data_IF_727260880715
#
_entry.id   IF_727260880715
#
_cell.length_a   1.000
_cell.length_b   1.000
_cell.length_c   1.000
_cell.angle_alpha   90.00
_cell.angle_beta   90.00
_cell.angle_gamma   90.00
#
_symmetry.space_group_name_H-M   'P 1'
#
loop_
_entity.id
_entity.type
_entity.pdbx_description
1 polymer ?
#
# COMPACT_ATOMS: atom_id res chain seq x y z
N UNK A 1 -27.17 -39.92 -6.41
CA UNK A 1 -27.96 -39.90 -5.39
C UNK A 1 -27.72 -39.08 -4.25
N UNK A 2 -29.64 -38.76 -3.76
CA UNK A 2 -30.03 -37.92 -2.88
C UNK A 2 -29.68 -36.40 -2.94
N UNK A 3 -29.85 -35.34 -3.02
CA UNK A 3 -30.35 -33.46 -2.54
C UNK A 3 -30.91 -33.86 -1.61
N UNK A 4 -30.33 -33.23 -0.36
CA UNK A 4 -31.28 -32.71 0.95
C UNK A 4 -30.85 -31.55 1.20
N UNK A 5 -32.66 -30.60 0.56
CA UNK A 5 -32.58 -28.82 0.89
C UNK A 5 -33.18 -29.23 2.41
N UNK A 6 -32.45 -28.07 3.06
CA UNK A 6 -32.99 -27.66 4.83
C UNK A 6 -33.48 -26.29 4.05
N UNK A 7 -34.60 -25.84 4.29
CA UNK A 7 -35.04 -24.56 4.53
C UNK A 7 -35.37 -23.75 6.13
N UNK A 8 -35.40 -22.74 5.93
CA UNK A 8 -35.69 -21.55 6.84
C UNK A 8 -34.89 -21.30 8.02
N UNK A 9 -35.03 -20.11 8.41
CA UNK A 9 -35.85 -18.99 9.10
C UNK A 9 -35.44 -17.81 9.27
N UNK A 10 -35.84 -17.02 8.96
CA UNK A 10 -36.30 -15.42 8.97
C UNK A 10 -36.32 -14.62 10.00
N UNK A 11 -35.87 -14.20 10.79
CA UNK A 11 -36.01 -13.46 12.30
C UNK A 11 -35.71 -11.75 12.16
N UNK A 12 -36.86 -10.65 12.03
CA UNK A 12 -36.94 -9.38 11.80
C UNK A 12 -36.72 -9.26 12.69
N UNK A 13 -36.06 -8.01 13.33
CA UNK A 13 -36.71 -6.92 14.21
C UNK A 13 -35.41 -6.32 15.13
N UNK A 14 -34.79 -4.91 14.94
CA UNK A 14 -35.06 -3.52 15.14
C UNK A 14 -34.63 -2.04 15.79
N UNK A 15 -35.40 -1.34 14.54
CA UNK A 15 -34.28 0.31 14.85
C UNK A 15 -34.70 0.67 16.05
N UNK A 16 -33.12 0.98 16.73
CA UNK A 16 -33.02 1.82 17.88
C UNK A 16 -33.00 3.38 16.90
N UNK A 17 -33.31 4.16 17.09
CA UNK A 17 -33.32 5.72 16.66
C UNK A 17 -32.82 6.25 18.06
N UNK A 18 -31.54 6.84 18.43
CA UNK A 18 -31.64 7.64 19.22
C UNK A 18 -30.89 9.08 19.02
N UNK A 19 -31.74 9.99 19.16
CA UNK A 19 -31.43 11.43 18.76
C UNK A 19 -31.43 12.06 20.55
N UNK A 20 -30.52 13.15 19.90
CA UNK A 20 -30.68 14.46 21.02
C UNK A 20 -29.17 13.97 21.43
N UNK A 21 -28.84 15.46 22.51
CA UNK A 21 -28.99 16.63 22.19
C UNK A 21 -27.67 17.63 21.90
N UNK A 22 -27.74 18.79 22.09
CA UNK A 22 -27.08 19.98 21.91
C UNK A 22 -26.68 20.53 23.81
N UNK A 23 -25.73 21.32 24.02
CA UNK A 23 -25.43 21.92 24.60
C UNK A 23 -24.23 22.73 24.32
N UNK A 24 -23.81 24.19 23.94
CA UNK A 24 -23.89 25.81 24.32
C UNK A 24 -23.52 25.73 25.43
N UNK A 25 -22.23 26.56 25.41
CA UNK A 25 -22.12 28.04 26.00
C UNK A 25 -21.55 27.89 27.64
N UNK A 26 -20.07 28.84 26.94
CA UNK A 26 -19.82 29.59 28.25
C UNK A 26 -18.39 30.14 28.06
N UNK A 27 -18.33 31.47 28.11
CA UNK A 27 -17.41 32.26 27.87
C UNK A 27 -16.61 32.43 28.93
N UNK A 28 -15.60 32.73 29.64
CA UNK A 28 -14.79 33.65 30.46
C UNK A 28 -13.64 33.94 30.01
N UNK A 29 -13.21 35.08 30.22
CA UNK A 29 -12.10 35.83 30.11
C UNK A 29 -11.07 35.83 31.52
N UNK A 30 -10.13 35.77 31.70
CA UNK A 30 -9.27 36.85 32.64
C UNK A 30 -7.43 37.11 32.01
N UNK A 31 -7.11 38.21 31.90
CA UNK A 31 -6.02 38.51 31.41
C UNK A 31 -4.86 38.34 33.06
N UNK A 32 -3.62 38.39 32.63
CA UNK A 32 -2.54 39.11 33.21
C UNK A 32 -1.19 38.09 32.56
N UNK A 33 -0.02 38.46 32.12
CA UNK A 33 0.76 39.62 32.36
C UNK A 33 1.92 38.50 32.91
N UNK A 34 2.88 38.66 32.22
CA UNK A 34 4.36 39.17 32.76
C UNK A 34 5.80 38.73 31.58
N UNK A 35 5.62 39.80 31.15
CA UNK A 35 7.01 39.65 30.68
C UNK A 35 8.30 39.14 30.76
N UNK A 36 9.22 38.61 29.70
CA UNK A 36 10.65 39.17 29.88
C UNK A 36 11.14 38.21 28.78
N UNK A 37 12.23 39.40 28.36
CA UNK A 37 13.27 39.05 27.68
C UNK A 37 13.36 38.82 26.06
N UNK A 38 14.07 39.12 25.08
CA UNK A 38 14.61 39.23 22.99
C UNK A 38 16.00 38.08 23.30
N UNK A 39 15.63 37.27 22.40
CA UNK A 39 17.13 37.10 21.90
C UNK A 39 16.69 36.91 20.34
N UNK A 40 17.34 37.95 19.79
CA UNK A 40 17.40 38.00 18.42
C UNK A 40 18.39 37.32 17.51
N UNK A 41 17.74 36.04 16.64
CA UNK A 41 18.36 35.35 16.15
C UNK A 41 18.15 35.62 14.83
N UNK A 42 18.91 35.46 13.57
CA UNK A 42 18.60 36.48 12.17
C UNK A 42 18.29 35.15 11.41
N UNK A 43 16.92 35.30 11.51
CA UNK A 43 16.63 34.37 9.88
C UNK A 43 16.56 35.40 8.60
N UNK A 44 17.54 33.98 8.01
CA UNK A 44 18.39 34.55 6.77
C UNK A 44 17.67 34.39 5.76
N UNK A 45 17.13 35.17 5.45
CA UNK A 45 15.82 34.61 4.07
C UNK A 45 16.32 34.20 3.01
N UNK A 46 15.71 32.92 3.31
CA UNK A 46 15.86 32.10 2.05
C UNK A 46 14.82 32.67 0.78
N UNK A 47 15.82 33.05 -0.70
CA UNK A 47 15.03 33.16 -1.39
C UNK A 47 14.32 32.30 -2.11
N UNK A 48 12.84 32.41 -2.26
CA UNK A 48 11.89 31.65 -2.52
C UNK A 48 12.27 31.71 -4.06
N UNK A 49 12.84 30.69 -4.95
CA UNK A 49 13.07 30.66 -5.87
C UNK A 49 11.53 30.18 -6.86
N UNK A 50 10.78 30.91 -7.27
CA UNK A 50 9.87 30.68 -7.83
C UNK A 50 9.94 29.62 -9.32
N UNK A 51 10.03 28.32 -9.05
CA UNK A 51 10.16 27.60 -10.48
C UNK A 51 8.78 27.92 -10.98
N UNK A 52 8.89 28.64 -11.72
CA UNK A 52 7.51 28.98 -13.38
C UNK A 52 7.34 27.32 -13.00
N UNK A 53 6.11 27.19 -13.21
CA UNK A 53 5.79 25.82 -13.89
C UNK A 53 5.45 25.67 -15.09
N UNK A 54 6.44 25.08 -15.86
CA UNK A 54 6.00 24.89 -17.26
C UNK A 54 4.58 25.03 -17.93
N UNK A 55 4.64 25.69 -19.02
CA UNK A 55 2.95 26.27 -19.48
C UNK A 55 2.44 24.79 -19.92
N UNK A 56 1.25 24.42 -19.40
CA UNK A 56 0.72 23.23 -19.87
C UNK A 56 0.27 23.42 -21.19
N UNK A 57 1.06 22.62 -21.81
CA UNK A 57 0.55 22.61 -22.91
C UNK A 57 -0.90 21.67 -23.00
N UNK A 58 -1.60 21.44 -23.00
CA UNK A 58 -3.00 20.56 -22.76
C UNK A 58 -2.91 19.62 -24.44
N UNK A 59 -1.79 18.64 -24.17
CA UNK A 59 -1.99 17.62 -25.25
C UNK A 59 -3.50 16.92 -25.43
N UNK A 60 -4.18 16.89 -26.07
CA UNK A 60 -5.57 16.05 -26.50
C UNK A 60 -5.06 14.76 -26.25
N UNK A 61 -4.58 14.08 -25.38
CA UNK A 61 -4.59 13.02 -25.34
C UNK A 61 -5.67 11.93 -25.24
N UNK A 62 -5.60 10.81 -26.12
CA UNK A 62 -6.80 10.04 -26.64
C UNK A 62 -6.35 8.84 -26.39
N UNK A 63 -7.17 7.63 -26.52
CA UNK A 63 -6.51 6.13 -26.37
C UNK A 63 -7.17 5.37 -25.13
N UNK A 64 -6.09 4.38 -25.35
CA UNK A 64 -6.18 2.96 -24.23
C UNK A 64 -4.43 2.42 -23.98
N UNK A 65 -4.92 2.33 -22.51
CA UNK A 65 -3.28 1.91 -21.65
C UNK A 65 -4.47 0.58 -20.99
N UNK A 66 -3.07 -0.29 -21.18
CA UNK A 66 -3.27 -1.58 -20.12
C UNK A 66 -2.43 -1.90 -19.56
N UNK A 67 -2.72 -2.21 -18.63
CA UNK A 67 -1.67 -2.47 -17.40
C UNK A 67 -2.42 -3.90 -16.80
N UNK A 68 -1.17 -4.51 -16.61
CA UNK A 68 -1.61 -5.93 -16.25
C UNK A 68 0.18 -5.81 -14.87
N UNK A 69 0.02 -6.76 -13.99
CA UNK A 69 0.99 -6.98 -12.70
C UNK A 69 0.44 -7.51 -11.43
N UNK A 70 1.26 -7.18 -10.41
CA UNK A 70 1.38 -7.26 -8.99
C UNK A 70 0.04 -6.61 -7.90
N UNK A 71 -0.18 -8.21 -7.34
CA UNK A 71 -1.70 -8.04 -6.36
C UNK A 71 -1.24 -6.32 -5.58
N UNK A 72 0.30 -6.48 -5.09
CA UNK A 72 0.70 -5.26 -4.13
C UNK A 72 0.63 -3.94 -4.63
N UNK A 73 0.43 -3.39 -5.60
CA UNK A 73 0.27 -2.55 -6.48
C UNK A 73 -1.12 -1.71 -6.83
N UNK A 74 -1.74 -2.85 -6.77
CA UNK A 74 -2.85 -2.83 -6.91
C UNK A 74 -3.66 -1.29 -6.69
N UNK A 75 -3.28 -1.00 -5.07
CA UNK A 75 -3.83 0.50 -4.58
C UNK A 75 -3.27 1.59 -5.33
N UNK A 76 -2.09 1.64 -5.31
CA UNK A 76 -1.31 2.35 -6.14
C UNK A 76 -1.63 2.69 -7.84
N UNK A 77 -1.49 1.62 -8.57
CA UNK A 77 -2.05 1.73 -9.94
C UNK A 77 -3.50 2.21 -10.33
N UNK A 78 -4.00 1.86 -9.40
CA UNK A 78 -5.66 2.37 -9.19
C UNK A 78 -5.88 3.68 -8.94
N UNK A 79 -5.05 4.12 -7.86
CA UNK A 79 -5.29 5.80 -7.79
C UNK A 79 -4.40 6.43 -8.81
N UNK A 80 -3.25 5.97 -9.58
CA UNK A 80 -2.61 6.48 -10.20
C UNK A 80 -3.53 6.45 -11.78
N UNK A 81 -3.95 5.58 -12.36
CA UNK A 81 -5.40 5.48 -13.46
C UNK A 81 -5.99 6.31 -13.05
N UNK A 82 -6.91 6.48 -12.21
CA UNK A 82 -7.77 7.57 -11.59
C UNK A 82 -7.60 8.87 -11.76
N UNK A 83 -6.55 9.39 -11.24
CA UNK A 83 -5.94 10.75 -11.68
C UNK A 83 -5.43 10.79 -12.86
N UNK A 84 -4.97 10.16 -13.30
CA UNK A 84 -4.53 10.30 -14.83
C UNK A 84 -6.21 10.44 -15.60
N UNK A 85 -6.65 9.48 -15.73
CA UNK A 85 -7.99 9.70 -16.15
C UNK A 85 -9.03 10.55 -16.42
N UNK A 86 -8.90 11.69 -15.05
CA UNK A 86 -9.56 12.77 -14.28
C UNK A 86 -8.96 13.65 -15.28
N UNK A 87 -7.24 14.12 -15.26
CA UNK A 87 -7.05 14.72 -16.17
C UNK A 87 -6.84 14.65 -17.64
N UNK A 88 -7.35 13.66 -17.98
CA UNK A 88 -6.87 13.16 -19.58
C UNK A 88 -8.37 12.46 -19.74
N UNK A 89 -9.90 12.69 -19.62
CA UNK A 89 -10.86 12.23 -20.06
C UNK A 89 -10.96 11.41 -21.62
N UNK A 90 -10.15 11.49 -22.19
CA UNK A 90 -10.60 10.77 -23.49
C UNK A 90 -9.53 9.29 -23.69
N UNK A 91 -8.78 9.15 -22.29
CA UNK A 91 -7.97 8.24 -21.95
C UNK A 91 -8.90 7.05 -21.53
N UNK A 92 -8.85 5.88 -21.56
CA UNK A 92 -9.15 4.61 -20.96
C UNK A 92 -7.87 3.92 -20.42
N UNK A 93 -8.01 3.77 -19.07
CA UNK A 93 -6.60 2.85 -18.24
C UNK A 93 -7.44 1.62 -17.54
N UNK A 94 -7.12 0.76 -18.19
CA UNK A 94 -7.22 -0.78 -17.77
C UNK A 94 -6.54 -1.68 -17.00
N UNK A 95 -6.64 -2.15 -15.86
CA UNK A 95 -5.92 -2.80 -14.97
C UNK A 95 -6.34 -3.97 -14.21
N UNK A 96 -5.11 -4.74 -14.34
CA UNK A 96 -5.40 -6.75 -14.09
C UNK A 96 -3.80 -6.82 -13.33
N UNK A 97 -4.69 -7.66 -12.01
CA UNK A 97 -3.65 -7.98 -10.64
C UNK A 97 -3.43 -9.35 -10.66
N UNK A 98 -2.59 -9.94 -11.38
CA UNK A 98 -2.10 -11.41 -11.66
C UNK A 98 -1.12 -11.65 -11.28
N UNK A 99 -0.15 -10.82 -10.02
CA UNK A 99 1.69 -10.64 -10.09
C UNK A 99 2.77 -10.79 -11.19
N UNK A 100 3.51 -9.90 -10.10
CA UNK A 100 4.55 -9.28 -10.84
C UNK A 100 5.33 -10.04 -12.01
N UNK A 101 5.31 -11.45 -12.14
CA UNK A 101 5.89 -12.25 -12.93
C UNK A 101 5.06 -12.16 -14.34
N UNK A 102 4.00 -12.01 -14.06
CA UNK A 102 2.59 -12.10 -15.63
C UNK A 102 2.69 -10.72 -15.94
N UNK A 103 3.09 -9.89 -15.33
CA UNK A 103 2.94 -8.22 -15.56
C UNK A 103 3.91 -8.31 -16.55
N UNK A 104 5.17 -8.49 -16.03
CA UNK A 104 6.85 -8.37 -17.09
C UNK A 104 6.84 -9.24 -17.98
N UNK A 105 5.92 -10.28 -17.87
CA UNK A 105 5.78 -11.09 -19.30
C UNK A 105 4.75 -10.42 -20.40
N UNK A 106 3.73 -10.08 -19.53
CA UNK A 106 2.65 -9.54 -20.55
C UNK A 106 3.52 -8.07 -21.34
N UNK A 107 4.32 -7.28 -20.56
CA UNK A 107 5.10 -6.30 -21.18
C UNK A 107 6.05 -7.07 -22.27
N UNK A 108 6.87 -8.06 -22.20
CA UNK A 108 8.10 -8.37 -22.95
C UNK A 108 7.44 -8.89 -24.11
N UNK A 109 5.90 -9.70 -24.05
CA UNK A 109 5.00 -10.17 -25.04
C UNK A 109 4.16 -8.86 -25.75
N UNK A 110 4.58 -8.00 -25.15
CA UNK A 110 3.62 -6.69 -25.87
C UNK A 110 1.91 -6.91 -25.83
N UNK A 111 1.89 -7.68 -24.84
CA UNK A 111 0.19 -7.84 -24.55
C UNK A 111 -0.57 -6.95 -23.71
N UNK A 112 0.38 -6.18 -22.84
CA UNK A 112 0.34 -5.02 -21.99
C UNK A 112 1.11 -3.99 -22.33
N UNK A 113 0.51 -2.36 -22.08
CA UNK A 113 1.32 -1.63 -21.98
C UNK A 113 2.49 -0.89 -20.88
N UNK A 114 1.74 -1.53 -19.66
CA UNK A 114 2.54 -1.37 -18.63
C UNK A 114 2.54 -2.41 -17.49
N UNK A 115 3.50 -3.24 -17.42
CA UNK A 115 3.51 -4.24 -16.34
C UNK A 115 3.97 -3.68 -14.81
N UNK A 116 3.45 -3.96 -13.91
CA UNK A 116 3.16 -3.29 -12.88
C UNK A 116 3.94 -4.61 -12.23
N UNK A 117 5.19 -4.39 -11.35
CA UNK A 117 6.11 -4.90 -10.63
C UNK A 117 6.24 -4.67 -8.66
N UNK A 118 5.86 -5.41 -7.95
CA UNK A 118 6.63 -5.08 -6.66
C UNK A 118 8.15 -5.90 -6.26
N UNK A 119 8.48 -6.00 -7.19
CA UNK A 119 10.23 -6.27 -7.16
C UNK A 119 11.26 -5.67 -8.38
N UNK A 120 12.20 -5.41 -8.32
CA UNK A 120 13.15 -5.54 -9.44
C UNK A 120 13.05 -6.61 -10.60
N UNK A 121 13.76 -6.14 -11.63
CA UNK A 121 13.67 -7.13 -12.55
C UNK A 121 14.87 -7.80 -12.71
N UNK A 122 14.94 -9.07 -13.15
CA UNK A 122 16.16 -9.97 -13.18
C UNK A 122 16.47 -9.40 -14.53
N UNK A 123 17.94 -9.81 -14.49
CA UNK A 123 18.71 -9.34 -15.70
C UNK A 123 18.31 -10.13 -17.14
N UNK A 124 17.73 -11.09 -16.75
CA UNK A 124 16.84 -11.66 -18.02
C UNK A 124 16.28 -10.96 -18.58
N UNK A 125 15.18 -10.34 -18.04
CA UNK A 125 13.69 -9.60 -17.80
C UNK A 125 14.80 -8.44 -18.37
N UNK A 126 15.67 -8.01 -17.98
CA UNK A 126 16.67 -6.99 -18.56
C UNK A 126 16.61 -6.62 -20.20
N UNK A 127 17.51 -7.99 -20.15
CA UNK A 127 18.28 -8.41 -21.37
C UNK A 127 16.86 -8.22 -22.47
N UNK A 128 15.65 -8.84 -22.17
CA UNK A 128 14.48 -8.80 -23.32
C UNK A 128 13.86 -7.42 -23.54
N UNK A 129 14.36 -6.00 -23.08
CA UNK A 129 14.94 -4.58 -23.43
C UNK A 129 13.39 -4.36 -22.97
N UNK A 130 12.96 -4.81 -21.33
CA UNK A 130 12.01 -4.20 -20.22
C UNK A 130 12.52 -3.19 -20.04
N UNK A 131 12.19 -1.72 -19.71
CA UNK A 131 12.59 -0.47 -19.36
C UNK A 131 11.86 -0.80 -17.78
N UNK A 132 13.01 -0.47 -16.68
CA UNK A 132 12.19 -0.84 -15.04
C UNK A 132 12.07 0.71 -14.75
N UNK A 133 10.76 1.61 -14.20
CA UNK A 133 10.43 2.55 -13.53
C UNK A 133 10.37 2.66 -12.16
N UNK A 134 11.34 2.91 -10.96
CA UNK A 134 11.05 2.81 -9.81
C UNK A 134 10.04 3.99 -9.50
N UNK A 135 8.61 3.54 -9.17
CA UNK A 135 7.42 4.66 -8.50
C UNK A 135 7.61 4.52 -7.33
N UNK A 136 7.78 3.63 -6.24
CA UNK A 136 7.69 4.14 -5.12
C UNK A 136 9.01 2.37 -4.43
N UNK A 137 8.79 3.04 -3.08
CA UNK A 137 9.98 2.15 -2.14
C UNK A 137 9.11 1.60 -1.46
N UNK A 138 8.85 0.34 -1.21
CA UNK A 138 8.04 -0.70 -0.27
C UNK A 138 8.98 -1.46 1.04
N UNK A 139 8.17 -1.41 1.61
CA UNK A 139 9.24 -2.36 3.17
C UNK A 139 8.15 -3.67 2.94
N UNK A 140 8.64 -4.79 3.12
CA UNK A 140 7.70 -6.31 4.04
C UNK A 140 8.49 -6.20 4.89
N UNK A 141 7.29 -6.10 6.13
CA UNK A 141 7.54 -6.27 7.65
C UNK A 141 7.06 -8.17 8.02
N UNK A 142 7.64 -8.51 8.76
CA UNK A 142 7.40 -9.95 9.68
C UNK A 142 6.68 -9.48 10.80
N UNK A 143 5.36 -9.97 11.15
CA UNK A 143 4.47 -9.61 12.00
C UNK A 143 4.57 -11.06 13.13
N UNK A 144 4.50 -11.00 14.07
CA UNK A 144 4.61 -12.02 15.19
C UNK A 144 3.17 -11.71 16.06
N UNK A 145 2.57 -12.33 16.66
CA UNK A 145 2.02 -12.36 18.23
C UNK A 145 2.33 -11.18 18.98
N UNK A 146 1.91 -10.25 19.65
CA UNK A 146 2.30 -9.67 20.57
C UNK A 146 2.96 -10.12 21.93
N UNK A 147 2.78 -11.51 22.35
CA UNK A 147 3.01 -12.33 23.55
C UNK A 147 4.34 -12.16 23.01
N UNK A 148 5.06 -13.02 21.74
CA UNK A 148 6.20 -13.47 21.54
C UNK A 148 7.37 -12.54 21.99
N UNK A 149 7.89 -13.70 22.69
CA UNK A 149 9.30 -12.53 23.08
C UNK A 149 10.45 -12.42 22.35
N UNK A 150 10.44 -13.06 21.43
CA UNK A 150 11.65 -12.51 20.42
C UNK A 150 11.42 -11.47 19.91
N UNK A 151 12.31 -10.83 20.29
CA UNK A 151 12.51 -9.50 19.92
C UNK A 151 13.47 -9.05 18.56
N UNK A 152 14.21 -9.95 18.17
CA UNK A 152 15.25 -9.89 16.83
C UNK A 152 15.25 -11.42 16.13
N UNK A 153 15.12 -11.30 15.03
CA UNK A 153 15.86 -12.34 13.98
C UNK A 153 16.79 -12.20 13.19
N UNK A 154 17.66 -13.04 12.78
CA UNK A 154 18.55 -12.80 11.77
C UNK A 154 18.07 -13.48 10.52
N UNK A 155 18.60 -13.24 9.70
CA UNK A 155 17.80 -13.03 7.83
C UNK A 155 17.97 -14.81 7.76
N UNK A 156 19.32 -15.36 8.25
CA UNK A 156 19.39 -16.73 8.33
C UNK A 156 18.47 -17.32 9.19
N UNK A 157 17.70 -16.98 10.51
CA UNK A 157 17.05 -17.45 11.47
C UNK A 157 15.42 -17.58 10.84
N UNK A 158 14.95 -16.15 9.83
CA UNK A 158 14.07 -16.33 9.26
C UNK A 158 13.81 -17.23 8.02
N UNK A 159 14.67 -17.38 7.37
CA UNK A 159 15.11 -18.04 6.23
C UNK A 159 14.95 -19.63 6.48
N UNK A 160 15.59 -20.12 7.47
CA UNK A 160 15.14 -21.11 8.36
C UNK A 160 13.95 -21.59 8.86
N UNK A 161 13.16 -20.81 9.24
CA UNK A 161 11.57 -20.55 9.62
C UNK A 161 10.47 -20.73 8.66
N UNK A 162 11.06 -19.98 7.63
CA UNK A 162 9.94 -20.23 6.48
C UNK A 162 10.34 -21.40 5.23
N UNK A 163 11.17 -21.58 5.61
CA UNK A 163 11.95 -23.00 5.17
C UNK A 163 11.38 -24.60 5.39
N UNK A 164 10.98 -24.24 7.02
CA UNK A 164 10.62 -25.23 7.62
C UNK A 164 12.03 -26.19 8.44
N UNK A 165 12.80 -25.65 8.64
CA UNK A 165 13.50 -25.97 9.37
C UNK A 165 13.77 -25.84 10.50
N UNK A 166 13.28 -24.56 10.90
CA UNK A 166 13.07 -24.19 12.26
C UNK A 166 11.90 -24.20 12.20
N UNK A 167 10.82 -24.72 13.51
CA UNK A 167 9.46 -25.06 13.81
C UNK A 167 9.31 -24.82 15.33
N UNK A 168 10.20 -24.31 16.01
CA UNK A 168 9.64 -23.92 17.43
C UNK A 168 10.33 -22.55 17.94
N UNK A 169 9.74 -21.92 18.35
CA UNK A 169 10.08 -20.73 18.91
C UNK A 169 11.13 -20.80 19.41
N UNK A 170 11.44 -21.85 21.05
CA UNK A 170 12.66 -21.84 21.59
C UNK A 170 14.32 -22.09 20.95
N UNK A 171 14.06 -22.46 19.59
CA UNK A 171 15.38 -22.48 18.43
C UNK A 171 15.86 -21.12 18.22
N UNK A 172 15.06 -20.24 18.81
CA UNK A 172 15.33 -19.10 18.27
C UNK A 172 15.16 -17.95 19.07
N UNK A 173 14.89 -18.67 20.47
CA UNK A 173 15.32 -17.73 21.89
C UNK A 173 14.26 -17.36 22.53
N UNK A 174 13.10 -17.58 21.90
CA UNK A 174 11.23 -17.49 22.37
C UNK A 174 11.38 -18.55 23.30
N UNK A 175 10.06 -19.01 23.76
CA UNK A 175 8.91 -20.11 24.12
C UNK A 175 9.05 -21.03 23.62
N UNK A 176 9.15 -22.50 24.36
CA UNK A 176 8.96 -23.74 23.81
C UNK A 176 7.32 -23.83 23.16
N UNK A 177 7.29 -23.05 22.42
CA UNK A 177 6.03 -23.30 21.33
C UNK A 177 5.78 -23.44 19.66
N UNK A 178 5.00 -23.60 19.13
CA UNK A 178 5.30 -24.33 17.65
C UNK A 178 5.34 -23.04 17.01
N UNK A 179 6.17 -22.81 15.85
CA UNK A 179 6.02 -21.87 14.39
C UNK A 179 4.85 -22.30 13.72
N UNK A 180 3.66 -21.32 13.49
CA UNK A 180 3.19 -21.51 12.69
C UNK A 180 3.61 -20.30 11.41
N UNK A 181 4.00 -20.05 10.11
CA UNK A 181 4.36 -19.53 9.17
C UNK A 181 3.22 -19.62 8.69
N UNK A 182 3.07 -18.04 8.33
CA UNK A 182 1.46 -17.58 7.48
C UNK A 182 1.59 -16.82 6.24
N UNK A 183 2.17 -17.12 4.89
CA UNK A 183 2.73 -16.21 3.92
C UNK A 183 1.41 -16.24 3.00
N UNK A 184 1.82 -15.34 2.07
CA UNK A 184 0.59 -15.16 0.47
C UNK A 184 1.10 -16.32 -0.37
N UNK A 185 0.20 -16.45 -0.68
CA UNK A 185 -0.27 -17.44 -1.88
C UNK A 185 1.00 -17.14 -3.35
N UNK A 186 1.47 -18.29 -4.26
CA UNK A 186 2.30 -18.38 -4.74
C UNK A 186 1.82 -17.61 -6.41
N UNK A 187 2.99 -16.44 -6.20
CA UNK A 187 2.66 -15.71 -7.43
C UNK A 187 1.99 -14.52 -7.21
N UNK A 188 1.92 -14.39 -5.79
CA UNK A 188 1.26 -12.85 -4.73
C UNK A 188 2.58 -11.98 -5.38
#
# INVERSE_FOLDING_TARGET
MRVRHSKGLALVGACILFAMSLAACGNSDTAADAANTASSAEVSSVAESSVAAPAETTTDLSGSISMVGSTSMEKLANALSEAFMEEYPDVTVTAEFVGSGAGIEAVTNGTADIGNSSRSLKDEEKAAGVVENVVAIDGIAVCVDPANEVADLTKEQLTNIYNGTVTNWKEVGGADEPIIVIGREAGS
#
